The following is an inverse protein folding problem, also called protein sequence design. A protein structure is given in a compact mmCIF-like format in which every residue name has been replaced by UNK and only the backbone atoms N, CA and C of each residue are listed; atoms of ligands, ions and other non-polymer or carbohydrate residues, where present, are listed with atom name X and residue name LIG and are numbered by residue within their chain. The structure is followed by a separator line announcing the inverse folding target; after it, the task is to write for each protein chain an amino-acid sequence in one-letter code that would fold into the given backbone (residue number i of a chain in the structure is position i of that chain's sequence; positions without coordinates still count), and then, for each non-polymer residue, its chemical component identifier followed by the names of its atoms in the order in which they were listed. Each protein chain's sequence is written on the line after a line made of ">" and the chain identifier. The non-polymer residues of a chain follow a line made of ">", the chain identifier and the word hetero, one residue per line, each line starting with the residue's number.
data_IF_600433875745
#
_entry.id   IF_600433875745
#
_cell.length_a   1.000
_cell.length_b   1.000
_cell.length_c   1.000
_cell.angle_alpha   90.00
_cell.angle_beta   90.00
_cell.angle_gamma   90.00
#
_symmetry.space_group_name_H-M   'P 1'
#
loop_
_entity.id
_entity.type
_entity.pdbx_description
1 polymer ?
#
# COMPACT_ATOMS: atom_id res chain seq x y z
N UNK A 1 47.85 -31.27 -0.55
CA UNK A 1 47.02 -30.95 0.36
C UNK A 1 45.64 -30.26 -0.38
N UNK A 2 44.91 -31.01 0.36
CA UNK A 2 43.33 -30.73 -0.57
C UNK A 2 42.75 -29.39 0.52
N UNK A 3 42.81 -27.91 0.02
CA UNK A 3 41.99 -26.97 0.01
C UNK A 3 40.49 -27.51 0.44
N UNK A 4 39.85 -27.63 1.14
CA UNK A 4 38.34 -27.51 1.58
C UNK A 4 37.72 -26.42 1.44
N UNK A 5 36.74 -26.25 0.50
CA UNK A 5 35.30 -25.94 -0.05
C UNK A 5 34.22 -25.55 1.13
N UNK A 6 34.47 -24.80 1.70
CA UNK A 6 32.80 -24.41 2.52
C UNK A 6 32.08 -24.25 1.84
N UNK A 7 30.87 -24.74 1.48
CA UNK A 7 29.49 -24.16 1.02
C UNK A 7 28.56 -23.98 2.34
N UNK A 8 27.96 -23.28 2.53
CA UNK A 8 27.08 -22.80 3.69
C UNK A 8 25.64 -23.39 3.29
N UNK A 9 25.45 -24.03 4.09
CA UNK A 9 23.67 -24.89 4.37
C UNK A 9 23.13 -23.73 4.20
N UNK A 10 22.15 -23.84 3.65
CA UNK A 10 21.09 -22.39 3.32
C UNK A 10 19.94 -23.25 4.32
N UNK A 11 20.04 -22.91 5.30
CA UNK A 11 18.91 -23.49 6.62
C UNK A 11 17.05 -22.79 6.05
N UNK A 12 16.55 -23.38 5.58
CA UNK A 12 15.04 -22.58 5.22
C UNK A 12 14.18 -22.99 6.67
N UNK A 13 14.02 -22.06 7.13
CA UNK A 13 13.02 -22.18 8.71
C UNK A 13 11.89 -21.71 8.29
N UNK A 14 11.26 -22.92 8.19
CA UNK A 14 9.60 -22.59 8.32
C UNK A 14 9.00 -22.32 9.37
N UNK A 15 8.57 -20.96 9.39
CA UNK A 15 7.99 -20.88 10.68
C UNK A 15 6.00 -21.43 10.51
N UNK A 16 6.17 -21.92 11.56
CA UNK A 16 4.66 -22.16 11.89
C UNK A 16 4.24 -20.97 11.84
N UNK A 17 3.27 -21.19 11.45
CA UNK A 17 1.99 -20.00 11.08
C UNK A 17 0.68 -20.46 12.59
N UNK A 18 0.96 -19.87 13.37
CA UNK A 18 -0.03 -19.99 14.63
C UNK A 18 -1.03 -18.95 13.98
N UNK A 19 -2.73 -19.84 14.09
CA UNK A 19 -3.67 -19.24 13.71
C UNK A 19 -4.21 -18.05 13.91
N UNK A 20 -4.47 -17.22 12.89
CA UNK A 20 -4.43 -15.46 12.70
C UNK A 20 -5.92 -15.56 12.89
N UNK A 21 -6.58 -15.87 14.26
CA UNK A 21 -7.45 -14.90 14.70
C UNK A 21 -8.52 -14.15 13.53
N UNK A 22 -9.28 -14.47 12.75
CA UNK A 22 -9.81 -13.94 11.46
C UNK A 22 -10.18 -12.51 11.87
N UNK A 23 -9.43 -11.70 10.89
CA UNK A 23 -10.10 -10.05 11.11
C UNK A 23 -11.61 -9.99 10.84
N UNK A 24 -12.52 -9.59 11.45
CA UNK A 24 -14.05 -9.86 10.66
C UNK A 24 -13.89 -8.78 10.09
N UNK A 25 -14.59 -9.03 8.52
CA UNK A 25 -14.37 -8.77 7.07
C UNK A 25 -16.05 -8.16 6.98
N UNK A 26 -16.42 -7.55 6.04
CA UNK A 26 -17.91 -6.18 5.94
C UNK A 26 -18.52 -7.28 5.71
N UNK A 27 -19.93 -7.56 6.81
CA UNK A 27 -21.04 -8.72 6.52
C UNK A 27 -21.54 -9.28 5.27
N UNK A 28 -21.07 -10.50 4.68
CA UNK A 28 -21.39 -10.85 3.86
C UNK A 28 -22.66 -11.35 4.20
N UNK A 29 -24.18 -10.65 4.03
CA UNK A 29 -25.25 -11.48 4.44
C UNK A 29 -25.98 -10.44 3.04
N UNK A 30 -26.99 -11.58 2.39
CA UNK A 30 -27.59 -11.13 1.02
C UNK A 30 -29.02 -10.44 1.97
N UNK A 31 -28.83 -9.29 2.35
CA UNK A 31 -29.97 -8.11 3.23
C UNK A 31 -29.92 -7.00 2.33
N UNK A 32 -31.01 -6.35 1.87
CA UNK A 32 -31.22 -4.80 1.29
C UNK A 32 -30.05 -3.88 1.33
N UNK A 33 -30.14 -3.65 0.28
CA UNK A 33 -29.40 -2.61 -0.46
C UNK A 33 -28.75 -1.29 0.80
N UNK A 34 -29.91 -0.81 1.50
CA UNK A 34 -29.44 0.26 2.26
C UNK A 34 -28.67 -0.53 3.55
N UNK A 35 -29.42 -1.58 3.86
CA UNK A 35 -28.82 -2.44 5.31
C UNK A 35 -27.22 -2.64 5.05
N UNK A 36 -26.73 -3.24 3.78
CA UNK A 36 -25.05 -3.12 3.60
C UNK A 36 -24.79 -1.63 3.44
N UNK A 37 -25.24 -0.51 3.17
CA UNK A 37 -24.55 0.77 2.74
C UNK A 37 -24.67 1.21 4.16
N UNK A 38 -25.65 0.96 4.88
CA UNK A 38 -25.34 1.00 6.66
C UNK A 38 -24.45 0.84 7.04
N UNK A 39 -23.91 -0.74 6.88
CA UNK A 39 -22.91 -1.41 7.61
C UNK A 39 -21.78 -1.26 7.11
N UNK A 40 -21.60 -0.64 5.52
CA UNK A 40 -20.44 0.23 5.10
C UNK A 40 -19.89 1.28 6.02
N UNK A 41 -20.90 2.08 5.70
CA UNK A 41 -20.40 3.39 6.33
C UNK A 41 -20.56 3.12 7.84
N UNK A 42 -20.97 2.75 8.84
CA UNK A 42 -20.86 2.16 10.39
C UNK A 42 -19.19 1.43 10.40
N UNK A 43 -18.79 0.82 9.73
CA UNK A 43 -17.43 0.17 9.59
C UNK A 43 -16.17 1.24 9.29
N UNK A 44 -17.00 1.99 8.20
CA UNK A 44 -15.66 2.73 7.56
C UNK A 44 -15.62 3.64 8.75
N UNK A 45 -16.07 4.11 9.26
CA UNK A 45 -16.59 5.46 10.25
C UNK A 45 -15.83 5.15 11.89
N UNK A 46 -15.78 3.71 12.09
CA UNK A 46 -15.29 3.37 13.30
C UNK A 46 -13.93 2.63 13.08
N UNK A 47 -13.72 2.60 11.82
CA UNK A 47 -12.33 2.67 11.16
C UNK A 47 -11.50 3.49 11.29
N UNK A 48 -12.04 4.80 10.72
CA UNK A 48 -11.43 5.57 10.28
C UNK A 48 -10.02 6.18 10.85
N UNK A 49 -9.99 6.45 12.18
CA UNK A 49 -8.76 6.71 12.16
C UNK A 49 -7.82 5.42 12.28
N UNK A 50 -7.67 4.62 12.32
CA UNK A 50 -6.86 3.30 12.48
C UNK A 50 -6.84 3.41 10.72
N UNK A 51 -7.12 3.45 9.88
CA UNK A 51 -7.18 3.97 8.11
C UNK A 51 -6.14 5.05 8.27
N UNK A 52 -6.45 5.89 9.06
CA UNK A 52 -5.85 7.41 8.86
C UNK A 52 -4.11 7.15 9.77
N UNK A 53 -4.32 6.60 10.78
CA UNK A 53 -3.02 6.36 11.22
C UNK A 53 -2.19 5.20 10.07
N UNK A 54 -2.65 4.48 9.68
CA UNK A 54 -1.76 3.34 8.76
C UNK A 54 -1.86 4.31 7.60
N UNK A 55 -1.94 5.08 6.90
CA UNK A 55 -1.96 6.16 5.86
C UNK A 55 -1.07 7.03 5.98
N UNK A 56 -0.48 7.40 7.31
CA UNK A 56 0.16 8.58 7.72
C UNK A 56 1.56 7.83 7.77
N UNK A 57 1.64 6.11 8.42
CA UNK A 57 2.55 5.94 8.59
C UNK A 57 3.18 5.03 7.22
N UNK A 58 2.28 4.72 6.27
CA UNK A 58 2.99 4.67 5.13
C UNK A 58 3.26 5.80 4.53
N UNK A 59 3.04 6.93 4.35
CA UNK A 59 3.36 8.00 3.83
C UNK A 59 4.65 8.39 3.90
N UNK A 60 4.54 8.21 5.50
CA UNK A 60 6.31 8.61 6.29
C UNK A 60 7.10 7.71 6.03
N UNK A 61 6.99 6.04 5.68
CA UNK A 61 8.20 5.17 5.15
C UNK A 61 8.35 5.64 3.37
N UNK A 62 7.28 6.09 3.06
CA UNK A 62 7.27 5.96 1.27
C UNK A 62 8.16 7.46 1.17
N UNK A 63 7.93 8.69 1.91
CA UNK A 63 9.14 9.47 2.02
C UNK A 63 10.55 9.28 1.75
N UNK A 64 10.82 8.38 2.98
CA UNK A 64 11.75 7.90 3.24
C UNK A 64 12.57 7.17 1.98
N UNK A 65 12.09 6.14 1.60
CA UNK A 65 12.10 5.72 0.12
C UNK A 65 12.28 6.68 -0.87
N UNK A 66 12.14 7.80 -1.30
CA UNK A 66 11.77 8.74 -2.06
C UNK A 66 13.86 9.62 -1.90
N UNK A 67 13.85 9.70 -0.52
CA UNK A 67 15.42 10.19 -0.14
C UNK A 67 16.24 9.22 -0.62
N UNK A 68 16.09 8.23 -0.34
CA UNK A 68 16.83 6.89 -0.88
C UNK A 68 16.97 7.37 -2.06
N UNK A 69 16.03 7.55 -2.91
CA UNK A 69 16.15 6.94 -4.64
C UNK A 69 16.26 8.63 -5.04
N UNK A 70 16.76 9.54 -4.22
CA UNK A 70 17.28 10.70 -4.57
C UNK A 70 18.41 10.48 -4.81
N UNK A 71 19.30 10.00 -3.44
CA UNK A 71 20.64 9.75 -3.64
C UNK A 71 21.03 8.56 -4.24
N UNK A 72 20.67 7.50 -5.02
CA UNK A 72 20.42 7.03 -5.79
C UNK A 72 20.43 7.44 -7.60
N UNK A 73 19.37 8.11 -7.53
CA UNK A 73 19.72 9.28 -8.84
C UNK A 73 21.25 9.90 -8.69
N UNK A 74 21.55 10.53 -8.23
CA UNK A 74 22.08 11.23 -7.92
C UNK A 74 23.80 10.68 -8.14
N UNK A 75 24.13 9.60 -7.19
CA UNK A 75 25.01 8.72 -7.92
C UNK A 75 25.11 8.16 -8.66
N UNK A 76 23.95 7.59 -9.62
CA UNK A 76 23.78 6.88 -10.98
C UNK A 76 23.94 8.30 -11.99
N UNK A 77 24.28 9.45 -11.82
CA UNK A 77 23.99 10.59 -12.95
C UNK A 77 25.46 11.02 -12.66
N UNK A 78 26.44 10.83 -11.60
CA UNK A 78 27.68 11.33 -11.16
C UNK A 78 28.42 10.39 -11.88
N UNK A 79 27.85 9.01 -12.15
CA UNK A 79 28.84 7.81 -12.51
C UNK A 79 28.47 7.86 -14.25
N UNK A 80 27.11 8.21 -14.62
CA UNK A 80 27.42 8.63 -15.90
C UNK A 80 28.11 9.44 -16.72
N UNK A 81 28.11 10.63 -16.10
CA UNK A 81 28.90 11.83 -16.28
C UNK A 81 30.02 11.65 -16.51
N UNK A 82 30.70 10.79 -15.27
CA UNK A 82 32.35 10.76 -15.07
C UNK A 82 32.57 9.59 -16.74
N UNK A 83 31.67 8.24 -17.01
CA UNK A 83 31.84 7.41 -18.01
C UNK A 83 31.75 8.29 -19.37
N UNK A 84 30.82 8.93 -19.99
CA UNK A 84 31.13 9.69 -20.83
C UNK A 84 32.34 10.70 -21.33
N UNK A 85 32.46 11.46 -20.21
CA UNK A 85 33.81 11.94 -20.21
C UNK A 85 35.11 11.00 -20.68
N UNK A 86 35.07 9.61 -19.79
CA UNK A 86 35.67 8.70 -20.09
C UNK A 86 35.74 8.44 -21.56
N UNK A 87 34.28 8.42 -22.01
CA UNK A 87 34.73 7.40 -23.61
C UNK A 87 35.12 8.77 -24.36
N UNK A 88 34.58 9.98 -24.05
CA UNK A 88 35.36 11.14 -25.25
C UNK A 88 36.42 11.18 -25.51
N UNK A 89 37.20 10.83 -23.93
CA UNK A 89 38.73 10.82 -23.97
C UNK A 89 39.49 9.68 -24.61
N UNK A 90 38.73 8.47 -24.18
CA UNK A 90 39.34 7.43 -25.06
C UNK A 90 38.99 7.42 -26.94
N UNK A 91 37.71 8.09 -27.12
CA UNK A 91 37.81 8.92 -28.56
C UNK A 91 38.70 9.37 -29.28
N UNK A 92 38.94 10.37 -29.05
CA UNK A 92 39.89 11.20 -28.85
C UNK A 92 41.29 10.02 -28.59
N UNK A 93 41.10 10.14 -28.08
CA UNK A 93 43.08 8.93 -28.38
C UNK A 93 43.06 8.19 -29.70
N UNK A 94 41.86 7.32 -29.64
CA UNK A 94 41.58 6.13 -30.62
C UNK A 94 41.70 6.95 -32.09
N UNK A 95 41.21 8.38 -31.78
CA UNK A 95 41.13 9.18 -33.62
C UNK A 95 43.09 9.64 -33.35
N UNK A 96 43.64 9.85 -32.67
CA UNK A 96 45.03 10.23 -32.42
C UNK A 96 46.17 9.06 -33.14
N UNK A 97 45.76 7.92 -32.70
CA UNK A 97 46.55 6.84 -32.74
C UNK A 97 45.98 6.12 -34.38
N UNK A 98 44.92 6.58 -34.72
CA UNK A 98 44.23 6.40 -35.99
C UNK A 98 45.67 6.96 -36.73
N UNK A 99 45.62 8.45 -36.55
CA UNK A 99 46.40 9.95 -37.56
C UNK A 99 47.65 9.05 -37.17
N UNK A 100 48.10 8.96 -36.36
CA UNK A 100 49.84 8.72 -36.02
C UNK A 100 49.88 7.10 -36.49
N UNK A 101 48.78 6.27 -37.02
CA UNK A 101 49.47 4.99 -37.94
C UNK A 101 49.44 5.12 -39.38
N UNK A 102 48.21 6.46 -40.06
CA UNK A 102 48.48 6.94 -41.07
C UNK A 102 49.86 7.50 -42.13
N UNK A 103 50.48 8.68 -40.93
CA UNK A 103 51.69 9.15 -40.99
C UNK A 103 52.97 8.40 -40.80
N UNK A 104 53.04 7.03 -39.84
CA UNK A 104 53.98 6.33 -40.01
C UNK A 104 53.93 5.68 -41.57
N UNK A 105 52.35 5.52 -41.64
CA UNK A 105 52.51 4.77 -42.83
C UNK A 105 52.59 5.18 -44.39
N UNK A 106 52.47 6.78 -44.42
CA UNK A 106 53.32 7.57 -45.70
C UNK A 106 54.57 7.84 -45.30
N UNK A 107 55.16 8.09 -44.02
CA UNK A 107 56.79 7.66 -43.88
C UNK A 107 57.46 6.32 -44.50
N UNK A 108 57.03 5.66 -44.55
CA UNK A 108 57.32 4.15 -44.75
C UNK A 108 57.19 4.34 -46.15
N UNK A 109 55.93 4.27 -47.06
CA UNK A 109 55.96 4.71 -48.48
C UNK A 109 57.24 5.66 -48.60
N UNK A 110 57.60 7.01 -48.23
CA UNK A 110 58.61 8.03 -49.13
C UNK A 110 59.71 7.10 -48.30
N UNK A 111 60.00 6.01 -47.11
CA UNK A 111 61.48 5.47 -47.44
C UNK A 111 61.69 4.66 -48.24
N UNK A 112 60.25 3.99 -48.77
CA UNK A 112 60.93 2.91 -50.03
C UNK A 112 61.04 3.60 -51.52
N UNK A 113 59.87 4.66 -51.17
CA UNK A 113 60.36 5.51 -52.70
C UNK A 113 61.78 6.29 -52.36
N UNK A 114 62.25 6.75 -51.49
CA UNK A 114 64.03 6.80 -51.14
C UNK A 114 64.78 6.01 -51.98
N UNK A 115 64.64 4.85 -51.47
CA UNK A 115 65.45 3.78 -51.68
C UNK A 115 65.14 3.14 -53.11
N UNK A 116 64.27 3.33 -53.59
CA UNK A 116 63.44 3.11 -55.14
C UNK A 116 64.98 3.91 -55.82
N UNK A 117 64.70 5.31 -55.32
CA UNK A 117 65.90 6.07 -55.83
C UNK A 117 66.80 6.03 -56.25
N UNK A 118 67.83 5.73 -55.05
CA UNK A 118 68.92 5.34 -54.19
C UNK A 118 69.60 4.17 -54.93
N UNK A 119 68.32 3.33 -55.95
CA UNK A 119 68.92 2.20 -55.95
C UNK A 119 69.22 2.26 -57.43
N UNK A 120 68.65 3.26 -58.21
CA UNK A 120 68.64 3.47 -59.37
C UNK A 120 69.81 4.62 -59.92
N UNK A 121 69.81 5.15 -58.71
CA UNK A 121 71.27 6.11 -58.84
C UNK A 121 72.69 5.73 -59.74
N UNK A 122 73.31 6.66 -60.33
CA UNK A 122 74.47 6.41 -60.68
C UNK A 122 75.05 7.80 -60.57
N UNK A 123 76.52 7.64 -60.66
CA UNK A 123 77.30 6.59 -60.38
C UNK A 123 76.57 5.87 -58.50
N UNK A 124 77.24 4.55 -58.34
CA UNK A 124 76.26 4.12 -57.24
C UNK A 124 76.75 4.32 -55.84
N UNK A 125 76.43 5.09 -55.32
CA UNK A 125 76.55 5.30 -53.47
C UNK A 125 76.31 4.49 -52.62
N UNK A 126 77.08 3.25 -52.17
CA UNK A 126 76.96 2.46 -51.12
C UNK A 126 76.60 3.05 -49.74
N UNK A 127 76.79 3.86 -49.06
CA UNK A 127 76.61 4.88 -48.28
C UNK A 127 75.79 5.20 -48.58
N UNK A 128 74.52 5.76 -49.47
CA UNK A 128 73.24 5.91 -49.45
C UNK A 128 72.14 5.27 -49.48
N UNK A 129 72.76 3.61 -50.37
CA UNK A 129 71.65 2.59 -50.21
C UNK A 129 71.63 1.98 -48.70
N UNK A 130 72.87 1.70 -48.03
CA UNK A 130 73.13 1.19 -46.98
C UNK A 130 71.99 2.02 -45.70
N UNK A 131 72.04 3.39 -46.00
CA UNK A 131 70.98 4.24 -45.24
C UNK A 131 69.82 4.57 -45.53
N UNK A 132 69.48 4.28 -47.24
CA UNK A 132 68.17 4.11 -47.13
C UNK A 132 67.96 3.18 -46.67
N UNK A 133 68.43 1.43 -47.03
CA UNK A 133 67.61 0.55 -46.13
C UNK A 133 67.33 0.16 -44.87
N UNK A 134 68.28 0.94 -44.16
CA UNK A 134 68.57 1.41 -42.65
C UNK A 134 66.82 1.94 -42.14
N UNK A 135 66.72 3.37 -43.14
CA UNK A 135 65.39 4.13 -42.94
C UNK A 135 64.48 3.07 -43.32
N UNK A 136 63.61 2.10 -44.23
CA UNK A 136 62.85 1.40 -44.62
C UNK A 136 62.83 0.87 -43.22
N UNK A 137 63.90 0.25 -42.73
CA UNK A 137 63.41 -1.00 -41.33
C UNK A 137 62.85 -0.43 -40.31
N UNK A 138 63.80 1.05 -40.35
CA UNK A 138 62.84 1.75 -39.02
C UNK A 138 61.86 2.46 -39.13
N UNK A 139 60.90 2.27 -40.65
CA UNK A 139 59.91 3.11 -40.76
C UNK A 139 59.08 2.32 -40.34
N UNK A 140 59.24 0.68 -41.25
CA UNK A 140 58.74 -0.39 -40.69
C UNK A 140 58.19 -0.88 -38.94
N UNK A 141 59.11 -0.43 -38.45
CA UNK A 141 59.19 -0.93 -37.02
C UNK A 141 58.39 -0.03 -36.49
N UNK A 142 58.27 1.18 -36.77
CA UNK A 142 57.55 2.33 -36.22
C UNK A 142 56.37 2.67 -36.73
N UNK A 143 55.62 2.05 -37.84
CA UNK A 143 54.44 1.62 -38.51
C UNK A 143 53.77 0.45 -37.66
N UNK A 144 54.64 -0.99 -37.77
CA UNK A 144 54.13 -2.36 -36.62
C UNK A 144 53.98 -1.18 -35.14
N UNK A 145 54.68 -0.79 -34.60
CA UNK A 145 54.43 -0.36 -33.30
C UNK A 145 52.63 0.75 -32.97
N UNK A 146 52.81 1.86 -34.17
CA UNK A 146 51.99 2.41 -34.50
C UNK A 146 50.41 1.33 -34.57
N UNK A 147 50.61 0.06 -35.16
CA UNK A 147 49.46 -0.59 -35.68
C UNK A 147 48.74 -0.98 -34.66
N UNK A 148 50.04 -1.58 -33.42
CA UNK A 148 49.89 -2.27 -32.59
C UNK A 148 48.77 -1.42 -31.41
N UNK A 149 49.59 -0.06 -31.08
CA UNK A 149 48.71 1.31 -30.13
C UNK A 149 46.97 1.28 -30.86
N UNK A 150 46.92 1.39 -32.12
CA UNK A 150 45.99 1.42 -32.79
C UNK A 150 44.67 0.33 -32.42
N UNK A 151 45.21 -1.07 -32.60
CA UNK A 151 44.84 -1.92 -32.03
C UNK A 151 44.08 -2.11 -30.24
N UNK A 152 45.40 -1.33 -29.31
CA UNK A 152 44.97 -1.28 -28.39
C UNK A 152 44.19 -0.35 -27.97
N UNK A 153 43.65 0.58 -28.41
CA UNK A 153 43.31 2.01 -28.41
C UNK A 153 41.45 1.61 -29.13
N UNK A 154 41.48 0.67 -29.86
CA UNK A 154 40.02 0.11 -30.23
C UNK A 154 39.44 -0.39 -29.32
N UNK A 155 40.26 -1.48 -28.91
CA UNK A 155 39.92 -2.47 -27.83
C UNK A 155 39.56 -1.59 -26.39
N UNK A 156 39.98 -0.31 -25.63
CA UNK A 156 39.60 0.95 -24.93
C UNK A 156 38.67 1.13 -25.14
N UNK A 157 38.33 1.70 -26.22
CA UNK A 157 37.00 2.31 -27.27
C UNK A 157 36.08 1.55 -26.85
N UNK A 158 35.84 -0.12 -27.60
CA UNK A 158 34.81 -0.64 -27.71
C UNK A 158 34.43 -1.19 -25.94
N UNK A 159 35.57 -1.41 -24.92
CA UNK A 159 35.23 -1.46 -23.56
C UNK A 159 34.87 -0.16 -22.78
N UNK A 160 34.83 1.11 -23.24
CA UNK A 160 34.42 2.23 -22.38
C UNK A 160 32.83 2.31 -22.89
N UNK A 161 32.61 2.57 -24.68
CA UNK A 161 31.10 2.16 -25.31
C UNK A 161 30.28 1.39 -24.46
N UNK A 162 30.87 -0.11 -23.95
CA UNK A 162 29.97 -0.88 -23.16
C UNK A 162 29.59 -0.35 -21.91
N UNK A 163 30.45 0.43 -21.56
CA UNK A 163 30.57 0.78 -20.09
C UNK A 163 29.45 2.45 -20.00
N UNK A 164 29.84 2.98 -20.93
CA UNK A 164 29.06 4.27 -21.13
C UNK A 164 27.47 3.80 -21.45
N UNK A 165 27.26 2.21 -22.05
CA UNK A 165 25.83 2.16 -22.24
C UNK A 165 25.09 1.43 -20.93
N UNK A 166 25.93 0.86 -20.24
CA UNK A 166 25.78 0.28 -18.59
C UNK A 166 25.25 1.24 -18.03
N UNK A 167 26.50 2.49 -17.72
CA UNK A 167 26.06 3.29 -16.84
C UNK A 167 24.71 4.41 -17.10
N UNK A 168 24.16 4.62 -18.66
CA UNK A 168 23.08 4.88 -18.91
C UNK A 168 21.57 4.66 -18.71
N UNK A 169 21.76 2.57 -18.56
CA UNK A 169 20.92 1.96 -18.14
C UNK A 169 20.68 2.39 -16.69
N UNK A 170 21.38 2.21 -16.17
CA UNK A 170 21.73 2.54 -14.47
C UNK A 170 20.92 3.56 -14.55
N UNK A 171 21.46 4.71 -14.56
CA UNK A 171 20.48 5.78 -14.81
C UNK A 171 19.34 6.06 -14.66
N UNK A 172 18.66 5.03 -16.19
CA UNK A 172 17.53 4.96 -16.48
C UNK A 172 16.66 4.15 -15.30
N UNK A 173 17.06 3.54 -14.96
CA UNK A 173 16.76 2.53 -13.91
C UNK A 173 16.54 3.34 -12.48
N UNK A 174 17.18 3.94 -11.93
CA UNK A 174 17.14 4.92 -10.94
C UNK A 174 15.97 5.96 -11.12
N UNK A 175 16.15 6.44 -12.35
CA UNK A 175 14.66 7.70 -12.39
C UNK A 175 13.40 7.15 -12.63
N UNK A 176 13.16 5.65 -12.95
CA UNK A 176 12.58 4.91 -13.14
C UNK A 176 11.67 4.79 -11.42
N UNK A 177 12.90 4.20 -10.63
CA UNK A 177 12.40 3.41 -9.52
C UNK A 177 12.25 4.93 -8.55
N UNK A 178 12.68 6.13 -8.78
CA UNK A 178 12.17 7.60 -8.45
C UNK A 178 11.18 7.68 -8.56
N UNK A 179 10.59 8.02 -9.72
CA UNK A 179 9.12 8.13 -10.32
C UNK A 179 7.85 7.32 -9.58
N UNK A 180 8.79 6.09 -9.75
CA UNK A 180 7.34 4.92 -9.06
C UNK A 180 7.78 5.73 -7.44
N UNK A 181 8.37 5.89 -6.94
CA UNK A 181 8.57 5.97 -5.23
C UNK A 181 7.30 7.26 -4.84
N UNK A 182 7.84 8.36 -5.76
CA UNK A 182 7.03 10.19 -5.92
C UNK A 182 5.45 9.63 -6.29
N UNK A 183 5.60 9.07 -7.09
CA UNK A 183 3.67 8.50 -7.70
C UNK A 183 3.36 7.66 -6.75
N UNK A 184 3.94 6.79 -5.75
CA UNK A 184 3.08 6.29 -4.88
C UNK A 184 2.77 7.16 -3.36
N UNK A 185 3.92 7.94 -3.42
CA UNK A 185 3.28 8.73 -2.07
C UNK A 185 2.52 10.11 -2.36
N UNK A 186 2.45 10.53 -3.84
CA UNK A 186 0.90 11.59 -4.30
C UNK A 186 -0.18 10.65 -4.20
N UNK A 187 -0.37 9.57 -4.44
CA UNK A 187 -1.59 8.49 -4.05
C UNK A 187 -2.02 8.90 -2.73
N UNK A 188 -0.98 8.04 -2.27
CA UNK A 188 -1.19 8.02 -0.67
C UNK A 188 -1.31 9.60 -0.15
N UNK A 189 -1.26 10.75 -0.46
CA UNK A 189 -1.21 12.00 0.11
C UNK A 189 -2.82 12.34 -0.56
N UNK A 190 -3.40 12.31 -1.78
CA UNK A 190 -4.46 12.61 -2.06
C UNK A 190 -5.18 10.93 -1.71
N UNK A 191 -5.29 10.15 -1.57
CA UNK A 191 -6.02 9.43 -0.24
C UNK A 191 -6.33 9.86 1.36
N UNK A 192 -5.10 10.43 1.52
CA UNK A 192 -5.60 11.59 2.90
C UNK A 192 -5.99 11.84 2.73
N UNK A 193 -6.11 13.08 2.00
CA UNK A 193 -6.76 14.58 1.70
C UNK A 193 -8.59 14.04 1.28
N UNK A 194 -8.44 13.31 0.78
CA UNK A 194 -9.75 12.74 0.43
C UNK A 194 -10.55 11.53 1.00
N UNK A 195 -9.73 11.21 2.18
CA UNK A 195 -10.17 10.58 3.16
C UNK A 195 -11.76 11.35 3.98
N UNK A 196 -12.86 10.79 4.15
CA UNK A 196 -14.17 11.25 4.47
C UNK A 196 -13.81 10.83 6.50
N UNK A 197 -14.21 11.77 7.04
CA UNK A 197 -14.17 11.60 8.66
C UNK A 197 -15.08 10.66 9.33
N UNK A 198 -14.40 10.14 10.69
CA UNK A 198 -15.85 9.35 10.94
C UNK A 198 -17.17 10.32 11.69
N UNK A 199 -16.71 11.02 11.27
CA UNK A 199 -18.45 11.90 12.05
C UNK A 199 -19.02 11.92 10.94
N UNK A 200 -18.35 12.21 9.72
CA UNK A 200 -19.37 12.37 8.70
C UNK A 200 -19.90 11.24 7.75
N UNK A 201 -19.38 10.29 8.23
CA UNK A 201 -19.57 8.69 8.04
C UNK A 201 -20.69 8.25 8.47
N UNK A 202 -20.75 8.29 10.19
CA UNK A 202 -21.64 8.26 11.14
C UNK A 202 -22.57 9.04 10.64
N UNK A 203 -22.22 10.19 10.39
CA UNK A 203 -23.30 10.99 9.94
C UNK A 203 -24.43 10.50 8.79
N UNK A 204 -24.12 10.05 7.47
CA UNK A 204 -24.52 9.37 6.77
C UNK A 204 -24.97 8.36 7.06
N UNK A 205 -24.54 7.54 8.05
CA UNK A 205 -25.01 6.09 8.34
C UNK A 205 -26.77 6.40 9.00
N UNK A 206 -26.91 7.36 10.14
CA UNK A 206 -27.84 8.04 10.38
C UNK A 206 -28.87 8.28 9.36
N UNK A 207 -28.50 9.02 8.29
CA UNK A 207 -29.64 9.83 7.72
C UNK A 207 -30.19 8.36 6.59
N UNK A 208 -29.58 6.96 6.52
CA UNK A 208 -30.59 6.16 5.93
C UNK A 208 -31.10 5.15 7.02
N UNK A 209 -30.71 5.59 8.18
CA UNK A 209 -31.25 4.20 9.22
C UNK A 209 -32.59 3.88 9.14
N UNK A 210 -33.90 4.87 9.02
CA UNK A 210 -35.21 4.76 8.81
C UNK A 210 -35.11 3.87 7.43
N UNK A 211 -34.59 4.18 6.27
CA UNK A 211 -34.65 3.27 5.26
C UNK A 211 -33.82 1.93 5.52
N UNK A 212 -33.07 1.30 6.67
CA UNK A 212 -32.85 0.00 6.35
C UNK A 212 -33.69 -0.47 7.21
N UNK A 213 -34.79 0.25 8.66
CA UNK A 213 -35.85 -0.64 8.85
C UNK A 213 -36.70 -1.09 8.20
N UNK A 214 -37.13 0.09 7.12
CA UNK A 214 -38.56 -0.17 5.79
C UNK A 214 -37.67 -1.62 4.99
N UNK A 215 -36.41 -2.00 4.80
CA UNK A 215 -36.22 -2.75 3.74
C UNK A 215 -35.86 -3.93 4.48
N UNK A 216 -35.19 -4.07 5.60
CA UNK A 216 -34.93 -4.90 6.42
C UNK A 216 -36.55 -5.96 6.80
N UNK A 217 -37.58 -5.67 7.55
CA UNK A 217 -38.41 -5.49 8.21
C UNK A 217 -39.19 -6.75 7.21
N UNK A 218 -39.46 -6.44 5.88
CA UNK A 218 -40.13 -7.46 5.26
C UNK A 218 -39.93 -8.61 4.73
N UNK A 219 -38.36 -8.63 5.17
CA UNK A 219 -37.25 -9.83 4.37
C UNK A 219 -37.07 -10.17 5.27
N UNK A 220 -36.54 -9.59 6.82
CA UNK A 220 -35.81 -10.53 7.50
C UNK A 220 -35.88 -11.73 8.24
N UNK A 221 -34.84 -12.60 8.41
CA UNK A 221 -35.14 -14.34 8.70
C UNK A 221 -34.28 -13.81 9.88
N UNK A 222 -34.43 -14.61 10.96
CA UNK A 222 -33.53 -15.12 11.81
C UNK A 222 -32.21 -15.64 11.39
N UNK A 223 -32.15 -16.28 10.49
CA UNK A 223 -30.67 -16.35 10.07
C UNK A 223 -29.83 -14.81 9.86
N UNK A 224 -30.50 -14.10 9.60
CA UNK A 224 -29.58 -12.67 9.31
C UNK A 224 -29.11 -11.96 10.73
N UNK A 225 -29.07 -12.63 12.01
CA UNK A 225 -28.78 -12.38 13.17
C UNK A 225 -27.59 -12.83 13.49
N UNK A 226 -26.67 -12.49 14.59
CA UNK A 226 -25.39 -13.09 15.23
C UNK A 226 -25.61 -12.32 16.71
N UNK A 227 -24.38 -13.65 17.16
CA UNK A 227 -24.12 -13.36 18.43
C UNK A 227 -22.83 -12.77 18.67
N UNK A 228 -23.02 -11.49 19.52
CA UNK A 228 -22.25 -10.87 20.34
C UNK A 228 -21.79 -10.55 21.46
N UNK A 229 -20.96 -10.85 22.23
CA UNK A 229 -20.81 -11.15 23.84
C UNK A 229 -21.88 -11.56 24.31
N UNK A 230 -22.94 -12.49 23.54
CA UNK A 230 -24.13 -12.91 24.29
C UNK A 230 -25.54 -12.63 23.71
N UNK A 231 -25.31 -11.10 22.89
CA UNK A 231 -26.32 -10.60 22.70
C UNK A 231 -26.40 -11.42 21.09
N UNK A 232 -27.64 -11.55 20.98
CA UNK A 232 -28.36 -11.33 19.59
C UNK A 232 -28.75 -10.23 18.75
N UNK A 233 -27.99 -9.97 17.98
CA UNK A 233 -28.44 -8.80 17.07
C UNK A 233 -28.55 -8.79 15.38
N UNK A 234 -28.97 -8.35 14.37
CA UNK A 234 -28.54 -8.09 13.42
C UNK A 234 -27.25 -8.46 12.34
N UNK A 235 -26.73 -8.82 11.97
CA UNK A 235 -25.46 -8.69 11.61
C UNK A 235 -25.23 -7.32 10.57
N UNK A 236 -25.61 -6.78 10.33
CA UNK A 236 -25.47 -5.53 10.03
C UNK A 236 -25.14 -4.60 10.94
N UNK A 237 -25.34 -4.78 12.21
CA UNK A 237 -25.13 -3.87 13.52
C UNK A 237 -23.98 -4.79 13.88
N UNK A 238 -24.19 -5.33 13.81
CA UNK A 238 -22.77 -6.67 14.92
C UNK A 238 -21.00 -5.82 15.13
N UNK A 239 -21.19 -5.68 13.91
CA UNK A 239 -19.84 -4.94 13.83
C UNK A 239 -19.53 -3.41 14.84
N UNK A 240 -20.78 -2.68 14.79
CA UNK A 240 -20.81 -1.49 15.47
C UNK A 240 -20.83 -1.97 17.22
N UNK A 241 -21.82 -2.64 17.38
CA UNK A 241 -22.38 -2.87 18.61
C UNK A 241 -21.32 -3.63 19.23
N UNK A 242 -20.22 -4.79 18.49
CA UNK A 242 -19.41 -5.28 19.22
C UNK A 242 -18.34 -3.77 19.65
N UNK A 243 -17.85 -3.19 18.71
CA UNK A 243 -17.23 -1.68 19.31
C UNK A 243 -17.69 -0.72 20.17
N UNK A 244 -19.10 -0.46 20.10
CA UNK A 244 -19.75 -0.04 21.59
C UNK A 244 -19.11 -0.78 22.70
N UNK A 245 -19.43 -2.23 22.53
CA UNK A 245 -18.96 -2.88 24.28
C UNK A 245 -17.37 -2.44 24.24
N UNK A 246 -16.85 -2.71 23.60
CA UNK A 246 -15.30 -2.91 23.46
C UNK A 246 -15.05 -1.67 24.46
N UNK A 247 -15.29 -0.66 23.31
CA UNK A 247 -15.21 0.44 23.82
C UNK A 247 -15.41 0.95 25.75
N UNK A 248 -16.83 0.80 25.40
CA UNK A 248 -17.49 0.96 26.88
C UNK A 248 -16.62 0.05 27.95
N UNK A 249 -15.87 -0.64 27.89
CA UNK A 249 -15.10 -1.93 28.85
C UNK A 249 -13.96 -1.48 28.38
N UNK A 250 -13.51 -0.48 27.62
CA UNK A 250 -12.24 0.15 27.68
C UNK A 250 -12.11 1.52 28.50
N UNK A 251 -13.47 2.11 28.95
CA UNK A 251 -13.42 3.31 29.93
C UNK A 251 -14.03 2.55 31.18
N UNK A 252 -13.83 1.35 31.19
CA UNK A 252 -14.45 0.69 32.62
C UNK A 252 -15.83 0.89 32.70
N UNK A 253 -16.58 0.87 31.95
CA UNK A 253 -18.09 0.67 31.62
C UNK A 253 -18.50 -0.54 31.04
N UNK A 254 -19.03 -1.58 32.13
CA UNK A 254 -19.06 -2.68 31.79
C UNK A 254 -20.63 -3.07 30.95
N UNK A 255 -20.79 -3.49 30.02
CA UNK A 255 -22.77 -3.14 29.30
C UNK A 255 -22.33 -4.74 28.81
N UNK A 256 -24.20 -4.77 28.71
CA UNK A 256 -24.47 -6.58 28.44
C UNK A 256 -25.83 -5.83 27.42
N UNK A 257 -26.73 -6.88 26.89
CA UNK A 257 -28.19 -6.23 27.11
C UNK A 257 -29.07 -7.33 26.57
N UNK A 258 -30.65 -7.33 26.11
CA UNK A 258 -30.79 -8.33 25.30
C UNK A 258 -30.92 -7.77 23.70
N UNK A 259 -30.91 -8.87 22.84
CA UNK A 259 -31.07 -8.07 21.68
C UNK A 259 -32.33 -8.30 20.87
N UNK A 260 -32.37 -9.50 19.73
CA UNK A 260 -33.13 -10.19 19.05
C UNK A 260 -34.07 -11.00 19.40
N UNK A 261 -35.46 -10.45 19.58
CA UNK A 261 -36.46 -11.56 19.71
C UNK A 261 -37.80 -11.65 19.11
N UNK A 262 -38.08 -12.76 18.97
CA UNK A 262 -38.94 -13.86 17.94
C UNK A 262 -40.74 -12.59 18.69
N UNK A 263 -41.50 -12.54 16.79
CA UNK A 263 -42.75 -11.95 16.77
C UNK A 263 -43.24 -12.80 17.99
N UNK A 264 -43.65 -13.84 18.29
CA UNK A 264 -44.38 -14.45 19.35
C UNK A 264 -43.70 -14.42 20.91
N UNK A 265 -42.26 -13.61 21.20
CA UNK A 265 -42.06 -13.46 22.19
C UNK A 265 -43.01 -11.98 22.56
N UNK A 266 -42.72 -11.17 21.55
CA UNK A 266 -42.99 -10.19 21.68
C UNK A 266 -45.06 -9.92 21.77
N UNK A 267 -45.59 -10.59 21.43
CA UNK A 267 -46.81 -11.06 21.56
C UNK A 267 -47.03 -11.34 23.24
N UNK A 268 -46.18 -12.33 23.57
CA UNK A 268 -46.20 -12.91 25.30
C UNK A 268 -45.99 -11.56 26.27
N UNK A 269 -44.46 -11.19 25.70
CA UNK A 269 -44.28 -9.52 26.46
C UNK A 269 -45.71 -8.62 26.20
N UNK A 270 -45.89 -8.21 25.80
CA UNK A 270 -47.46 -7.43 26.06
C UNK A 270 -48.69 -8.31 26.88
N UNK A 271 -48.88 -9.24 26.70
CA UNK A 271 -49.90 -10.14 27.77
C UNK A 271 -49.50 -9.88 28.97
N UNK A 272 -47.76 -10.57 29.17
CA UNK A 272 -47.30 -10.26 30.74
C UNK A 272 -47.23 -8.66 31.01
N UNK A 273 -47.13 -7.82 30.31
CA UNK A 273 -46.43 -6.55 30.67
C UNK A 273 -48.43 -5.81 30.67
N UNK A 274 -49.48 -6.52 30.71
CA UNK A 274 -50.60 -5.87 30.73
C UNK A 274 -51.12 -5.08 29.98
N UNK A 275 -50.56 -5.31 28.61
CA UNK A 275 -51.39 -4.18 27.67
C UNK A 275 -52.52 -4.55 27.65
N UNK A 276 -53.59 -3.70 27.47
CA UNK A 276 -54.97 -3.70 27.23
C UNK A 276 -55.98 -4.56 26.07
N UNK A 277 -54.79 -4.39 24.65
CA UNK A 277 -54.58 -5.13 23.48
C UNK A 277 -53.66 -5.38 23.20
N UNK A 278 -53.23 -6.32 22.45
CA UNK A 278 -52.34 -6.99 22.02
C UNK A 278 -51.63 -6.17 20.91
N UNK A 279 -52.65 -5.94 20.29
CA UNK A 279 -52.21 -5.44 18.23
C UNK A 279 -52.53 -4.01 18.47
N UNK A 280 -52.96 -3.35 19.16
CA UNK A 280 -53.69 -2.36 18.47
C UNK A 280 -53.48 -0.95 19.84
N UNK A 281 -52.79 -1.26 21.31
CA UNK A 281 -53.03 -0.49 22.07
C UNK A 281 -51.27 -0.18 22.44
N UNK A 282 -51.39 1.49 22.29
CA UNK A 282 -50.12 2.01 22.43
C UNK A 282 -49.15 1.36 23.45
N UNK A 283 -47.96 1.48 23.28
CA UNK A 283 -46.81 0.58 23.89
C UNK A 283 -47.25 1.77 25.46
N UNK A 284 -47.40 2.80 25.83
CA UNK A 284 -47.60 3.77 26.74
C UNK A 284 -48.38 2.97 27.55
N UNK A 285 -49.46 2.83 27.01
CA UNK A 285 -50.91 1.90 27.89
C UNK A 285 -50.58 0.86 28.14
N UNK A 286 -49.20 -0.13 27.88
CA UNK A 286 -48.73 -1.09 29.00
C UNK A 286 -47.83 -1.07 30.27
N UNK A 287 -48.54 -1.88 31.58
CA UNK A 287 -47.63 -1.33 32.87
C UNK A 287 -46.39 -1.18 32.39
N UNK A 288 -45.41 -2.02 31.39
CA UNK A 288 -44.31 -1.82 30.65
C UNK A 288 -44.38 -2.00 29.43
N UNK A 289 -43.50 -0.03 28.81
CA UNK A 289 -44.21 -0.12 28.03
C UNK A 289 -43.64 -0.97 26.58
N UNK A 290 -43.88 -1.37 25.70
CA UNK A 290 -43.86 -2.34 24.98
C UNK A 290 -44.37 -2.62 23.41
N UNK A 291 -43.74 -2.61 22.84
CA UNK A 291 -44.09 -2.00 21.28
C UNK A 291 -45.21 -3.20 20.84
N UNK A 292 -46.13 -2.58 19.70
CA UNK A 292 -47.01 -3.67 18.96
C UNK A 292 -46.04 -4.69 18.05
N UNK A 293 -46.57 -5.78 17.92
CA UNK A 293 -45.69 -6.66 17.39
C UNK A 293 -45.85 -6.45 15.92
N UNK A 294 -44.80 -6.85 15.22
CA UNK A 294 -44.26 -6.49 14.20
C UNK A 294 -43.44 -4.89 13.54
N UNK A 295 -44.02 -4.42 14.98
CA UNK A 295 -43.20 -2.84 14.25
C UNK A 295 -42.14 -2.55 15.99
N UNK A 296 -41.36 -3.88 16.64
CA UNK A 296 -40.46 -3.47 17.11
C UNK A 296 -39.30 -3.79 16.70
N UNK A 297 -38.14 -2.93 17.11
CA UNK A 297 -36.46 -3.44 16.34
C UNK A 297 -36.56 -4.66 16.82
N UNK A 298 -36.41 -4.95 18.06
CA UNK A 298 -35.86 -6.57 18.68
C UNK A 298 -36.63 -7.34 17.94
N UNK A 299 -37.63 -7.20 16.95
CA UNK A 299 -38.20 -8.38 16.02
C UNK A 299 -37.22 -8.52 14.59
N UNK A 300 -35.74 -7.89 14.87
CA UNK A 300 -35.60 -7.94 13.02
C UNK A 300 -33.65 -7.48 13.63
N UNK A 301 -33.47 -7.52 15.57
CA UNK A 301 -32.39 -7.24 15.69
C UNK A 301 -31.66 -6.09 15.87
N UNK A 302 -32.47 -5.20 15.20
CA UNK A 302 -31.92 -3.92 15.15
C UNK A 302 -32.24 -3.18 16.56
N UNK A 303 -32.28 -3.03 17.30
CA UNK A 303 -32.53 -2.81 18.58
C UNK A 303 -31.80 -3.56 19.68
N UNK A 304 -30.94 -3.12 20.90
CA UNK A 304 -30.97 -3.98 21.96
C UNK A 304 -31.40 -2.79 23.17
N UNK A 305 -31.71 -3.99 24.29
CA UNK A 305 -31.66 -3.10 25.54
C UNK A 305 -30.73 -3.67 26.71
N UNK A 306 -29.85 -2.25 27.10
CA UNK A 306 -28.68 -2.32 27.27
C UNK A 306 -28.79 -2.84 28.52
N UNK A 307 -27.91 -3.49 29.11
CA UNK A 307 -27.97 -3.97 31.27
C UNK A 307 -26.50 -3.55 31.57
N UNK A 308 -25.87 -3.34 32.66
CA UNK A 308 -25.27 -3.24 33.39
C UNK A 308 -24.62 -3.78 34.65
N UNK A 309 -23.90 -4.97 34.93
CA UNK A 309 -23.74 -4.86 36.02
C UNK A 309 -24.90 -6.47 36.63
N UNK A 310 -25.41 -6.99 35.33
CA UNK A 310 -26.05 -7.64 35.18
C UNK A 310 -28.25 -7.21 35.66
N UNK A 311 -27.95 -5.70 35.57
CA UNK A 311 -29.17 -5.10 35.90
C UNK A 311 -29.53 -3.97 35.07
N UNK A 312 -30.78 -3.66 34.77
CA UNK A 312 -31.15 -2.71 33.70
C UNK A 312 -30.86 -1.66 34.10
N UNK A 313 -30.85 -1.05 33.11
CA UNK A 313 -29.68 0.44 33.44
C UNK A 313 -30.63 2.04 33.86
N UNK A 314 -30.75 2.29 34.26
CA UNK A 314 -31.51 3.86 34.06
C UNK A 314 -30.28 4.87 33.93
N UNK A 315 -31.65 6.28 33.92
CA UNK A 315 -30.45 7.51 33.34
C UNK A 315 -29.90 8.27 34.85
N UNK A 316 -29.53 7.35 35.78
CA UNK A 316 -28.70 7.92 36.56
C UNK A 316 -27.05 6.98 36.70
N UNK A 317 -27.34 5.75 36.17
CA UNK A 317 -26.41 4.75 35.81
C UNK A 317 -25.14 5.41 35.15
N UNK A 318 -23.81 4.84 35.53
CA UNK A 318 -22.47 5.32 34.32
C UNK A 318 -22.66 4.73 32.87
N UNK A 319 -23.06 3.80 33.11
CA UNK A 319 -23.78 3.02 31.84
C UNK A 319 -24.62 3.81 31.04
N UNK A 320 -25.48 4.22 31.15
CA UNK A 320 -26.40 5.49 30.94
C UNK A 320 -25.86 6.86 30.25
N UNK A 321 -24.88 7.53 31.00
CA UNK A 321 -24.08 8.15 30.51
C UNK A 321 -22.99 8.02 29.87
N UNK A 322 -22.53 7.12 29.57
CA UNK A 322 -21.45 6.62 28.95
C UNK A 322 -22.32 6.39 27.20
N UNK A 323 -23.34 5.62 27.29
CA UNK A 323 -23.97 5.72 26.29
C UNK A 323 -24.58 6.58 25.58
N UNK A 324 -24.89 7.91 26.33
CA UNK A 324 -25.40 9.09 26.15
C UNK A 324 -24.68 9.70 25.01
N UNK A 325 -23.16 10.02 25.72
CA UNK A 325 -22.11 10.85 24.98
C UNK A 325 -21.58 10.05 24.21
N UNK A 326 -21.58 8.46 23.49
CA UNK A 326 -20.96 8.08 22.98
C UNK A 326 -22.07 6.48 21.84
N UNK A 327 -22.90 6.46 22.02
CA UNK A 327 -23.84 5.65 21.46
C UNK A 327 -24.38 5.60 20.08
N UNK A 328 -24.35 7.18 19.71
CA UNK A 328 -24.22 7.69 18.12
C UNK A 328 -22.86 7.63 17.39
N UNK A 329 -21.84 7.38 18.06
CA UNK A 329 -20.52 6.95 17.54
C UNK A 329 -20.71 5.34 16.75
N UNK A 330 -21.93 4.70 17.33
CA UNK A 330 -21.82 3.16 16.86
C UNK A 330 -23.29 3.29 16.32
N UNK A 331 -23.93 4.30 16.22
CA UNK A 331 -25.18 4.51 14.91
C UNK A 331 -26.18 4.14 15.89
N UNK A 332 -26.30 3.63 17.85
CA UNK A 332 -27.68 3.82 18.38
C UNK A 332 -27.66 5.04 19.00
N UNK A 333 -29.29 4.74 18.76
CA UNK A 333 -30.12 6.27 19.28
C UNK A 333 -30.70 5.59 20.63
N UNK A 334 -31.09 6.35 21.88
CA UNK A 334 -32.13 5.92 22.94
C UNK A 334 -33.24 6.72 22.36
N UNK A 335 -34.30 5.79 22.53
CA UNK A 335 -35.60 5.68 22.78
C UNK A 335 -35.66 6.54 24.22
N UNK A 336 -36.28 7.99 24.29
CA UNK A 336 -36.21 8.84 25.05
C UNK A 336 -37.31 8.07 26.34
N UNK A 337 -38.01 7.45 26.15
CA UNK A 337 -38.88 6.91 27.39
C UNK A 337 -38.15 5.42 27.99
N UNK A 338 -37.24 4.85 27.49
CA UNK A 338 -36.84 3.67 27.85
C UNK A 338 -35.00 4.17 28.15
N UNK A 339 -34.68 4.07 29.31
CA UNK A 339 -33.56 4.36 29.07
C UNK A 339 -32.61 3.02 28.83
N UNK A 340 -32.92 1.76 28.79
CA UNK A 340 -32.14 1.00 28.72
C UNK A 340 -32.07 1.05 27.13
N UNK A 341 -32.95 1.33 25.90
CA UNK A 341 -33.45 0.82 24.89
C UNK A 341 -32.47 1.40 23.41
N UNK A 342 -32.00 0.78 22.76
CA UNK A 342 -31.18 1.66 21.99
C UNK A 342 -31.00 1.09 20.54
N UNK A 343 -31.47 1.97 19.38
CA UNK A 343 -32.25 1.01 18.47
C UNK A 343 -30.98 2.04 17.32
N UNK A 344 -31.22 1.55 15.73
CA UNK A 344 -30.67 2.53 14.99
C UNK A 344 -31.03 3.70 14.81
N UNK A 345 -32.29 3.82 15.07
CA UNK A 345 -33.65 5.01 15.19
C UNK A 345 -34.16 5.85 15.99
N UNK A 346 -33.75 4.99 17.22
CA UNK A 346 -34.16 5.74 18.48
C UNK A 346 -35.82 5.24 18.54
N UNK A 347 -36.21 4.27 18.31
CA UNK A 347 -37.85 3.47 18.26
C UNK A 347 -38.21 3.52 17.25
#
# INVERSE_FOLDING_TARGET
>A
MPSRRFAAAVTLTLATAAPILAVPTAAQAAVPEAARNYSTLMYRSLTADATMAKLRATLAEQKKTVTVRDTEVAAATRNDAAVQRRLSAVTVAHQDARDRLAAAEQALNEAKGDLSVVTKQRPRKKAALDLAQKAVVSATTSRDIRRKKLHDAAALLTAARTNAKTAAAELTTALTAHGAATTATEQTRRRIATAATAASLAAQASTISKTVVDQVRPTFAITDTTAVYGVTVHRNVAFAFKRMVDDAAAAGVQISGGGFRTRQRQIELRTINGCPDVWTAPASSCRVPTAIPGRSLHEIGLAVDISSGGKTISRKTKAFTWLRANAAKYGYVNLPSEAWHWSITGG
#
